data_IF_862158967882
#
_entry.id   IF_862158967882
#
_cell.length_a   1.000
_cell.length_b   1.000
_cell.length_c   1.000
_cell.angle_alpha   90.00
_cell.angle_beta   90.00
_cell.angle_gamma   90.00
#
_symmetry.space_group_name_H-M   'P 1'
#
loop_
_entity.id
_entity.type
_entity.pdbx_description
1 polymer ?
#
# COMPACT_ATOMS: atom_id res chain seq x y z
N UNK A 1 -41.65 18.13 -45.38
CA UNK A 1 -41.23 16.76 -45.19
C UNK A 1 -41.32 16.44 -43.89
N UNK A 2 -40.46 17.37 -42.75
CA UNK A 2 -39.97 16.49 -41.31
C UNK A 2 -40.72 15.77 -41.22
N UNK A 3 -42.46 16.25 -40.63
CA UNK A 3 -43.72 16.04 -40.14
C UNK A 3 -44.28 14.47 -40.76
N UNK A 4 -43.59 13.86 -41.96
CA UNK A 4 -43.87 12.65 -41.95
C UNK A 4 -43.40 11.71 -41.41
N UNK A 5 -41.97 11.60 -40.97
CA UNK A 5 -41.06 11.00 -40.63
C UNK A 5 -40.99 10.74 -39.00
N UNK A 6 -42.02 11.64 -38.17
CA UNK A 6 -41.97 11.46 -36.92
C UNK A 6 -43.13 10.38 -36.64
N UNK A 7 -43.89 10.25 -37.79
CA UNK A 7 -45.16 8.63 -37.68
C UNK A 7 -44.44 7.40 -37.75
N UNK A 8 -43.40 7.49 -38.48
CA UNK A 8 -42.64 6.26 -39.11
C UNK A 8 -41.54 5.38 -37.80
N UNK A 9 -41.64 6.10 -36.43
CA UNK A 9 -40.82 5.93 -35.35
C UNK A 9 -41.77 5.44 -34.43
N UNK A 10 -41.50 4.00 -33.58
CA UNK A 10 -42.29 3.39 -32.48
C UNK A 10 -41.90 4.68 -31.60
N UNK A 11 -43.22 5.14 -30.93
CA UNK A 11 -43.12 5.91 -29.12
C UNK A 11 -42.43 5.09 -28.53
N UNK A 12 -41.54 6.22 -28.14
CA UNK A 12 -40.46 5.45 -26.46
C UNK A 12 -41.18 5.12 -25.33
N UNK A 13 -40.71 4.13 -25.28
CA UNK A 13 -41.08 3.43 -23.55
C UNK A 13 -40.63 3.63 -22.26
N UNK A 14 -40.21 4.87 -22.32
CA UNK A 14 -39.44 5.69 -21.47
C UNK A 14 -39.92 7.29 -21.71
N UNK A 15 -40.77 7.41 -20.48
CA UNK A 15 -40.67 8.36 -19.86
C UNK A 15 -39.85 9.32 -19.60
N UNK A 16 -38.57 10.11 -20.16
CA UNK A 16 -37.45 10.72 -19.00
C UNK A 16 -38.36 12.39 -18.32
N UNK A 17 -38.03 12.14 -17.48
CA UNK A 17 -37.90 13.54 -16.33
C UNK A 17 -36.79 14.59 -16.90
N UNK A 18 -37.03 14.90 -18.20
CA UNK A 18 -36.53 16.34 -18.20
C UNK A 18 -36.29 17.23 -17.44
N UNK A 19 -35.58 17.49 -16.36
CA UNK A 19 -35.35 18.38 -15.58
C UNK A 19 -35.52 20.28 -16.40
N UNK A 20 -36.70 20.26 -16.92
CA UNK A 20 -36.75 22.04 -17.44
C UNK A 20 -36.83 22.50 -16.01
N UNK A 21 -35.54 23.46 -15.86
CA UNK A 21 -35.75 24.62 -15.07
C UNK A 21 -36.90 25.83 -15.31
N UNK A 22 -37.79 25.30 -14.55
CA UNK A 22 -39.33 25.56 -15.30
C UNK A 22 -39.40 27.13 -15.30
N UNK A 23 -39.49 26.83 -16.92
CA UNK A 23 -39.53 28.86 -17.33
C UNK A 23 -39.75 29.80 -16.46
N UNK A 24 -39.32 30.49 -15.99
CA UNK A 24 -39.59 31.44 -14.56
C UNK A 24 -41.19 32.34 -14.87
N UNK A 25 -42.23 31.30 -14.62
CA UNK A 25 -43.53 32.17 -15.35
C UNK A 25 -43.39 33.60 -15.24
N UNK A 26 -43.55 34.15 -16.29
CA UNK A 26 -43.05 35.62 -16.96
C UNK A 26 -43.87 36.59 -15.49
N UNK A 27 -43.92 37.04 -14.75
CA UNK A 27 -44.04 37.68 -13.90
C UNK A 27 -45.24 38.94 -14.07
N UNK A 28 -46.43 38.24 -13.84
CA UNK A 28 -47.50 38.62 -14.95
C UNK A 28 -47.52 40.10 -14.97
N UNK A 29 -47.16 40.63 -15.73
CA UNK A 29 -47.15 42.09 -16.50
C UNK A 29 -47.83 43.33 -15.43
N UNK A 30 -47.80 43.95 -14.30
CA UNK A 30 -48.95 44.84 -13.87
C UNK A 30 -48.30 45.99 -14.56
N UNK A 31 -50.00 46.83 -14.38
CA UNK A 31 -49.90 47.88 -16.00
C UNK A 31 -48.87 48.92 -15.10
N UNK A 32 -47.95 49.18 -16.20
CA UNK A 32 -47.04 49.88 -15.53
C UNK A 32 -47.52 51.64 -15.63
N UNK A 33 -46.99 52.11 -14.46
CA UNK A 33 -47.74 53.38 -14.34
C UNK A 33 -46.79 54.06 -15.59
N UNK A 34 -47.78 55.02 -16.60
CA UNK A 34 -47.53 55.85 -17.49
C UNK A 34 -46.30 56.72 -17.17
N UNK A 35 -45.74 56.98 -17.06
CA UNK A 35 -44.47 57.87 -16.52
C UNK A 35 -44.30 58.86 -17.89
N UNK A 36 -44.41 60.08 -17.81
CA UNK A 36 -44.36 61.16 -18.35
C UNK A 36 -43.09 61.11 -19.02
N UNK A 37 -43.17 61.52 -20.74
CA UNK A 37 -42.03 61.67 -21.87
C UNK A 37 -41.11 62.62 -21.48
N UNK A 38 -40.00 62.77 -21.66
CA UNK A 38 -39.09 63.46 -21.50
C UNK A 38 -39.58 65.22 -22.01
N UNK A 39 -39.13 66.18 -21.09
CA UNK A 39 -39.51 67.70 -21.18
C UNK A 39 -40.86 67.79 -20.38
N UNK A 40 -41.69 66.44 -20.41
CA UNK A 40 -42.94 66.64 -19.95
C UNK A 40 -43.49 66.48 -18.30
N UNK A 41 -41.88 65.93 -17.78
CA UNK A 41 -42.07 65.40 -16.42
C UNK A 41 -41.90 66.79 -14.92
N UNK A 42 -42.03 67.79 -15.63
CA UNK A 42 -42.49 68.61 -14.37
C UNK A 42 -43.80 68.34 -13.30
N UNK A 43 -43.23 68.18 -12.10
CA UNK A 43 -43.95 68.31 -11.03
C UNK A 43 -44.40 66.27 -10.95
N UNK A 44 -43.49 65.92 -11.63
CA UNK A 44 -43.10 64.11 -11.41
C UNK A 44 -42.16 64.32 -10.46
N UNK A 45 -42.30 63.59 -9.95
CA UNK A 45 -41.06 62.77 -8.53
C UNK A 45 -41.37 61.59 -8.06
N UNK A 46 -40.65 60.60 -8.81
CA UNK A 46 -40.70 59.01 -8.09
C UNK A 46 -40.21 59.15 -6.98
N UNK A 47 -41.09 57.91 -6.20
CA UNK A 47 -40.77 57.91 -4.48
C UNK A 47 -40.47 56.35 -4.45
N UNK A 48 -41.20 55.50 -5.25
CA UNK A 48 -41.43 54.13 -5.53
C UNK A 48 -39.95 53.37 -6.62
N UNK A 49 -39.83 52.20 -6.40
CA UNK A 49 -39.19 51.55 -8.19
C UNK A 49 -39.67 51.41 -9.11
N UNK A 50 -41.51 51.38 -9.40
CA UNK A 50 -42.41 50.86 -9.82
C UNK A 50 -42.37 52.41 -10.91
N UNK A 51 -42.11 53.46 -10.24
CA UNK A 51 -41.87 54.95 -10.35
C UNK A 51 -41.40 55.51 -11.79
N UNK A 52 -40.24 54.35 -12.15
CA UNK A 52 -39.01 54.23 -12.51
C UNK A 52 -39.19 53.31 -14.37
N UNK A 53 -40.32 52.75 -14.27
CA UNK A 53 -40.48 51.31 -15.09
C UNK A 53 -39.59 50.64 -14.90
N UNK A 54 -38.85 50.46 -16.73
CA UNK A 54 -37.70 49.47 -16.57
C UNK A 54 -36.43 50.04 -16.00
N UNK A 55 -36.70 51.46 -15.28
CA UNK A 55 -35.48 52.19 -14.73
C UNK A 55 -34.77 53.15 -15.35
N UNK A 56 -33.45 53.73 -14.52
CA UNK A 56 -33.14 54.61 -15.00
C UNK A 56 -33.14 55.71 -14.18
N UNK A 57 -32.42 57.41 -14.17
CA UNK A 57 -33.28 58.32 -12.77
C UNK A 57 -33.36 59.65 -13.97
N UNK A 58 -34.07 60.58 -13.86
CA UNK A 58 -34.25 61.55 -14.51
C UNK A 58 -33.41 62.65 -13.96
N UNK A 59 -32.35 63.48 -14.56
CA UNK A 59 -31.60 64.12 -14.38
C UNK A 59 -32.04 65.64 -14.45
N UNK A 60 -33.18 65.99 -15.46
CA UNK A 60 -34.12 66.73 -15.24
C UNK A 60 -35.16 67.13 -13.69
N UNK A 61 -35.24 66.44 -12.81
CA UNK A 61 -36.11 66.42 -11.49
C UNK A 61 -34.51 66.18 -10.39
N UNK A 62 -34.40 67.28 -9.23
CA UNK A 62 -33.50 67.64 -8.57
C UNK A 62 -33.74 67.00 -7.52
N UNK A 63 -34.09 65.91 -7.36
CA UNK A 63 -34.40 64.77 -6.09
C UNK A 63 -33.74 63.45 -5.97
N UNK A 64 -32.56 63.03 -5.05
CA UNK A 64 -32.16 61.82 -5.13
C UNK A 64 -32.98 60.41 -5.21
N UNK A 65 -32.61 60.27 -6.30
CA UNK A 65 -32.98 59.31 -6.92
C UNK A 65 -32.82 57.72 -7.04
N UNK A 66 -33.67 56.63 -6.88
CA UNK A 66 -32.77 55.39 -6.38
C UNK A 66 -33.82 54.13 -7.18
N UNK A 67 -33.67 54.02 -8.54
CA UNK A 67 -34.40 53.03 -9.38
C UNK A 67 -34.54 51.46 -8.98
N UNK A 68 -32.94 51.10 -8.36
CA UNK A 68 -32.87 49.53 -8.00
C UNK A 68 -32.24 49.92 -6.43
N UNK A 69 -32.35 50.47 -5.53
CA UNK A 69 -31.43 50.88 -4.80
C UNK A 69 -30.39 51.71 -4.86
N UNK A 70 -29.63 51.88 -6.13
CA UNK A 70 -28.44 51.51 -6.36
C UNK A 70 -28.64 52.63 -6.16
N UNK A 71 -26.92 53.34 -5.49
CA UNK A 71 -26.58 54.24 -4.88
C UNK A 71 -26.85 55.09 -3.28
N UNK A 72 -27.94 54.21 -3.03
CA UNK A 72 -27.84 54.32 -1.69
C UNK A 72 -27.22 53.83 -0.42
N UNK A 73 -26.10 54.68 0.56
CA UNK A 73 -25.66 53.96 1.46
C UNK A 73 -25.77 52.51 2.04
N UNK A 74 -25.49 51.51 1.99
CA UNK A 74 -25.76 50.05 2.03
C UNK A 74 -24.73 49.46 3.54
N UNK A 75 -25.55 48.97 4.27
CA UNK A 75 -24.69 48.49 5.84
C UNK A 75 -23.47 47.83 4.98
N UNK A 76 -22.80 48.06 6.43
CA UNK A 76 -21.25 46.99 6.11
C UNK A 76 -21.63 45.60 6.13
N UNK A 77 -21.22 44.78 5.01
CA UNK A 77 -21.39 42.97 4.80
C UNK A 77 -20.38 41.81 4.45
N UNK A 78 -20.08 41.26 5.01
CA UNK A 78 -19.53 40.49 4.86
C UNK A 78 -19.20 39.93 3.32
N UNK A 79 -20.42 40.13 2.35
CA UNK A 79 -20.56 39.36 1.02
C UNK A 79 -20.06 39.86 0.20
N UNK A 80 -19.17 38.76 -0.56
CA UNK A 80 -18.60 39.18 -2.23
C UNK A 80 -19.61 39.83 -2.99
N UNK A 81 -19.52 40.78 -3.39
CA UNK A 81 -19.78 41.43 -4.90
C UNK A 81 -20.47 40.51 -6.04
N UNK A 82 -21.44 40.07 -6.02
CA UNK A 82 -22.08 38.92 -7.65
C UNK A 82 -21.56 39.69 -8.61
N UNK A 83 -20.52 39.03 -9.25
CA UNK A 83 -20.26 39.32 -10.91
C UNK A 83 -21.20 38.58 -11.86
N UNK A 84 -21.53 39.71 -12.95
CA UNK A 84 -21.97 39.05 -13.99
C UNK A 84 -21.16 38.90 -15.14
N UNK A 85 -21.52 38.13 -16.06
CA UNK A 85 -20.48 37.67 -17.36
C UNK A 85 -20.98 38.73 -18.57
N UNK A 86 -20.74 38.79 -19.96
CA UNK A 86 -21.14 39.14 -20.96
C UNK A 86 -22.62 38.73 -21.52
N UNK A 87 -22.89 37.37 -21.02
CA UNK A 87 -24.24 36.92 -21.82
C UNK A 87 -25.28 37.37 -20.70
N UNK A 88 -25.14 37.95 -19.73
CA UNK A 88 -26.08 38.37 -18.54
C UNK A 88 -26.07 37.30 -17.41
N UNK A 89 -25.26 36.23 -16.97
CA UNK A 89 -25.35 35.09 -15.79
C UNK A 89 -24.48 35.29 -14.98
N UNK A 90 -25.03 34.98 -13.88
CA UNK A 90 -24.09 35.17 -12.62
C UNK A 90 -22.76 34.07 -12.36
N UNK A 91 -22.25 35.07 -12.29
CA UNK A 91 -20.36 34.36 -11.96
C UNK A 91 -20.16 34.18 -10.75
N UNK A 92 -21.07 32.76 -10.54
CA UNK A 92 -20.71 32.23 -8.97
C UNK A 92 -19.35 32.11 -8.46
N UNK A 93 -18.70 31.63 -9.89
CA UNK A 93 -16.93 31.07 -10.50
C UNK A 93 -16.46 32.19 -9.47
N UNK A 94 -16.48 33.46 -9.50
CA UNK A 94 -16.04 34.60 -8.83
C UNK A 94 -15.32 34.47 -7.19
N UNK A 95 -16.26 33.44 -6.47
CA UNK A 95 -16.15 32.91 -5.16
C UNK A 95 -14.84 32.26 -4.97
N UNK A 96 -14.47 31.27 -6.17
CA UNK A 96 -13.83 30.36 -6.41
C UNK A 96 -12.63 31.17 -6.33
N UNK A 97 -12.56 31.60 -7.53
CA UNK A 97 -10.95 32.52 -8.05
C UNK A 97 -10.66 33.78 -6.79
N UNK A 98 -11.64 33.85 -6.27
CA UNK A 98 -10.97 35.12 -5.14
C UNK A 98 -10.07 34.09 -4.07
N UNK A 99 -10.75 32.76 -3.62
CA UNK A 99 -9.32 32.04 -2.86
C UNK A 99 -8.40 31.72 -3.34
N UNK A 100 -8.26 31.56 -4.85
CA UNK A 100 -7.03 31.00 -5.54
C UNK A 100 -6.39 32.79 -6.14
N UNK A 101 -6.93 33.63 -5.76
CA UNK A 101 -6.22 34.86 -5.39
C UNK A 101 -6.21 35.27 -7.28
N UNK A 102 -7.17 35.10 -7.97
CA UNK A 102 -7.17 34.92 -9.26
C UNK A 102 -5.91 34.58 -10.27
N UNK A 103 -5.09 33.86 -9.56
CA UNK A 103 -3.92 33.11 -10.14
C UNK A 103 -3.53 31.70 -10.98
N UNK A 104 -5.01 30.94 -10.23
CA UNK A 104 -5.71 29.57 -11.18
C UNK A 104 -6.84 29.71 -11.80
N UNK A 105 -6.27 29.29 -12.97
CA UNK A 105 -7.60 28.66 -13.56
C UNK A 105 -8.54 28.02 -13.21
N UNK A 106 -9.74 27.96 -12.72
CA UNK A 106 -10.56 27.07 -11.97
C UNK A 106 -11.64 26.41 -12.72
N UNK A 107 -11.86 25.45 -12.99
CA UNK A 107 -13.11 24.68 -13.72
C UNK A 107 -14.14 24.69 -13.02
N UNK A 108 -15.14 24.83 -13.27
CA UNK A 108 -16.50 24.86 -11.78
C UNK A 108 -18.39 25.02 -13.05
N UNK A 109 -18.25 25.66 -14.30
CA UNK A 109 -19.11 25.36 -15.11
C UNK A 109 -19.67 23.99 -15.66
N UNK A 110 -20.90 23.82 -15.85
CA UNK A 110 -21.37 22.29 -16.89
C UNK A 110 -20.55 22.36 -18.23
N UNK A 111 -20.42 23.99 -18.59
CA UNK A 111 -19.04 23.85 -19.96
C UNK A 111 -17.93 23.56 -19.71
N UNK A 112 -17.23 23.55 -18.53
CA UNK A 112 -16.16 22.66 -18.61
C UNK A 112 -16.15 20.94 -18.47
N UNK A 113 -16.97 20.57 -18.32
CA UNK A 113 -17.31 19.28 -18.41
C UNK A 113 -17.75 18.43 -19.57
N UNK A 114 -18.43 19.02 -20.42
CA UNK A 114 -18.93 18.69 -21.89
C UNK A 114 -17.81 18.88 -22.55
N UNK A 115 -17.37 17.37 -23.18
CA UNK A 115 -16.78 17.36 -24.12
C UNK A 115 -17.09 18.36 -25.88
N UNK A 116 -15.93 18.43 -26.01
CA UNK A 116 -15.74 19.41 -27.32
C UNK A 116 -15.43 18.62 -28.29
N UNK A 117 -16.35 18.15 -29.14
CA UNK A 117 -16.10 17.60 -30.34
C UNK A 117 -15.15 18.49 -31.64
N UNK A 118 -14.59 17.61 -32.30
CA UNK A 118 -13.53 18.53 -33.72
C UNK A 118 -14.77 19.12 -34.53
N UNK A 119 -16.12 19.08 -34.20
CA UNK A 119 -17.34 19.36 -35.32
C UNK A 119 -17.82 20.33 -34.51
N UNK A 120 -18.13 20.59 -33.30
CA UNK A 120 -18.79 21.35 -32.20
C UNK A 120 -17.99 22.54 -31.90
N UNK A 121 -16.67 22.68 -31.49
CA UNK A 121 -15.28 23.11 -30.86
C UNK A 121 -15.38 24.13 -32.94
N UNK A 122 -15.98 24.57 -32.79
CA UNK A 122 -15.81 25.60 -34.37
C UNK A 122 -14.34 26.33 -34.64
N UNK A 123 -13.19 25.99 -35.30
CA UNK A 123 -12.11 26.48 -34.84
C UNK A 123 -11.02 25.52 -34.34
N UNK A 124 -11.66 24.44 -33.37
CA UNK A 124 -9.95 23.63 -32.69
C UNK A 124 -9.71 22.39 -33.26
N UNK A 125 -10.34 22.71 -35.05
CA UNK A 125 -9.64 22.02 -36.01
C UNK A 125 -8.05 22.32 -36.67
N UNK A 126 -8.00 23.61 -36.50
CA UNK A 126 -6.84 24.44 -36.47
C UNK A 126 -5.10 23.41 -35.67
N UNK A 127 -4.53 22.33 -36.31
CA UNK A 127 -3.61 22.15 -36.00
C UNK A 127 -2.44 22.88 -35.11
N UNK A 128 -2.97 24.35 -35.60
CA UNK A 128 -1.78 25.49 -34.91
C UNK A 128 -2.63 25.87 -33.49
N UNK A 129 -3.76 25.42 -33.61
CA UNK A 129 -4.42 25.69 -32.09
C UNK A 129 -4.07 24.84 -31.01
N UNK A 130 -3.77 23.50 -31.29
CA UNK A 130 -3.24 22.79 -30.36
C UNK A 130 -1.69 22.14 -30.69
N UNK A 131 -0.79 22.72 -31.40
CA UNK A 131 0.69 23.12 -32.14
C UNK A 131 1.15 23.27 -29.95
N UNK A 132 2.67 22.47 -30.43
CA UNK A 132 3.74 23.20 -29.15
C UNK A 132 3.63 24.46 -29.66
N UNK A 133 4.13 25.72 -28.44
CA UNK A 133 4.82 26.70 -28.75
C UNK A 133 5.75 26.74 -29.94
N UNK A 134 6.35 28.26 -30.69
CA UNK A 134 7.25 28.35 -30.74
C UNK A 134 8.79 27.49 -30.37
N UNK A 135 9.67 26.96 -31.49
CA UNK A 135 10.71 26.41 -30.89
C UNK A 135 11.77 28.05 -30.08
N UNK A 136 11.47 29.01 -30.19
CA UNK A 136 11.91 30.22 -29.75
C UNK A 136 11.23 30.52 -28.45
N UNK A 137 9.97 30.51 -28.45
CA UNK A 137 9.31 30.68 -27.40
C UNK A 137 9.45 29.66 -26.46
N UNK A 138 9.91 28.40 -26.59
CA UNK A 138 10.04 26.97 -25.53
C UNK A 138 11.66 27.53 -25.44
N UNK A 139 12.76 27.78 -25.80
CA UNK A 139 13.79 28.41 -26.22
C UNK A 139 14.08 29.30 -24.99
N UNK A 140 13.02 30.71 -25.03
CA UNK A 140 12.80 31.44 -24.02
C UNK A 140 12.37 31.07 -22.62
N UNK A 141 11.60 30.31 -22.97
CA UNK A 141 10.68 29.90 -21.76
C UNK A 141 11.65 29.14 -20.75
N UNK A 142 12.54 27.71 -21.79
CA UNK A 142 13.80 27.18 -20.62
C UNK A 142 14.69 27.71 -20.14
N UNK A 143 15.12 29.37 -20.65
CA UNK A 143 16.25 30.34 -20.72
C UNK A 143 15.89 30.69 -18.95
N UNK A 144 14.42 31.19 -19.46
CA UNK A 144 14.26 32.36 -18.20
C UNK A 144 13.91 31.35 -17.18
N UNK A 145 13.58 29.84 -17.41
CA UNK A 145 13.33 29.08 -15.93
C UNK A 145 14.77 28.68 -15.86
N UNK A 146 15.64 27.66 -16.39
CA UNK A 146 16.64 27.82 -15.96
C UNK A 146 17.86 28.58 -15.36
N UNK A 147 17.52 30.30 -15.71
CA UNK A 147 17.96 31.09 -14.86
C UNK A 147 17.55 31.66 -13.79
N UNK A 148 15.79 31.42 -13.40
CA UNK A 148 15.31 31.15 -12.37
C UNK A 148 15.38 29.55 -11.29
N UNK A 149 15.60 28.77 -11.62
CA UNK A 149 16.30 27.83 -11.03
C UNK A 149 17.58 27.37 -10.35
N UNK A 150 18.63 28.28 -11.32
CA UNK A 150 20.03 28.88 -11.45
C UNK A 150 20.05 29.64 -9.39
N UNK A 151 19.45 30.53 -9.60
CA UNK A 151 19.54 31.71 -8.59
C UNK A 151 18.97 31.11 -6.96
N UNK A 152 17.99 30.18 -7.33
CA UNK A 152 17.62 29.05 -5.91
C UNK A 152 18.67 28.12 -5.90
N UNK A 153 19.41 27.09 -6.52
CA UNK A 153 20.42 26.57 -6.62
C UNK A 153 21.99 27.11 -6.00
N UNK A 154 21.82 28.50 -6.27
CA UNK A 154 23.35 29.18 -6.29
C UNK A 154 22.72 29.73 -4.31
N UNK A 155 21.70 30.08 -4.19
CA UNK A 155 21.40 30.06 -2.71
C UNK A 155 21.59 28.68 -2.22
N UNK A 156 21.11 27.67 -2.63
CA UNK A 156 21.14 26.69 -1.60
C UNK A 156 22.94 26.14 -1.33
N UNK A 157 23.62 26.53 -2.61
CA UNK A 157 24.92 26.19 -2.39
C UNK A 157 26.07 27.10 -1.70
N UNK A 158 25.33 28.44 -1.99
CA UNK A 158 26.40 29.13 -1.16
C UNK A 158 25.80 29.26 0.74
N UNK A 159 24.62 28.73 1.05
CA UNK A 159 24.31 28.04 2.63
C UNK A 159 24.98 26.82 3.01
N UNK A 160 25.44 25.86 1.63
CA UNK A 160 26.31 24.98 2.20
C UNK A 160 27.66 25.21 1.97
N UNK A 161 28.02 26.06 2.42
CA UNK A 161 29.69 26.78 1.69
C UNK A 161 30.03 28.20 2.84
N UNK A 162 29.72 27.84 4.05
CA UNK A 162 29.84 29.05 4.81
C UNK A 162 30.95 29.71 5.03
N UNK A 163 31.95 29.00 4.88
CA UNK A 163 33.17 29.65 5.64
C UNK A 163 33.89 30.61 4.02
N UNK A 164 33.30 30.17 2.83
CA UNK A 164 33.83 31.19 1.40
C UNK A 164 32.84 32.12 1.28
N UNK A 165 32.93 33.39 2.50
CA UNK A 165 32.60 34.36 2.11
C UNK A 165 33.26 35.35 0.70
N UNK A 166 31.88 35.23 -0.20
CA UNK A 166 32.25 35.35 -1.94
C UNK A 166 32.73 37.22 -1.93
N UNK A 167 33.35 37.09 -2.66
CA UNK A 167 33.78 38.88 -2.83
C UNK A 167 32.57 39.78 -3.33
N UNK A 168 31.60 38.87 -3.93
CA UNK A 168 30.26 39.48 -4.31
C UNK A 168 29.89 39.81 -3.12
N UNK A 169 29.91 39.19 -1.96
CA UNK A 169 29.23 40.39 -0.72
C UNK A 169 30.30 41.32 -0.28
N UNK A 170 31.39 41.24 -0.37
CA UNK A 170 32.34 42.46 0.03
C UNK A 170 31.43 43.76 -0.90
N UNK A 171 31.57 43.27 -1.97
CA UNK A 171 31.20 44.06 -2.70
C UNK A 171 29.79 44.56 -2.73
N UNK A 172 28.74 43.74 -2.27
CA UNK A 172 27.76 44.29 -2.00
C UNK A 172 27.49 45.37 -0.37
N UNK A 173 28.29 45.01 0.48
CA UNK A 173 28.53 46.18 1.40
C UNK A 173 28.80 47.01 1.03
N UNK A 174 29.45 47.22 -0.17
CA UNK A 174 30.34 48.78 -0.57
C UNK A 174 28.84 49.48 -1.85
N UNK A 175 28.10 48.18 -2.38
CA UNK A 175 27.41 48.89 -3.48
C UNK A 175 25.94 49.41 -2.96
N UNK A 176 25.72 50.57 -2.13
CA UNK A 176 24.74 51.29 -1.34
C UNK A 176 23.89 51.61 -2.70
N UNK A 177 22.23 51.08 -2.26
CA UNK A 177 21.17 51.75 -3.22
C UNK A 177 20.58 52.60 -2.71
N UNK A 178 20.38 53.40 -4.21
CA UNK A 178 18.80 54.83 -3.21
C UNK A 178 17.97 53.97 -3.86
N UNK A 179 16.91 54.11 -2.91
CA UNK A 179 15.67 53.94 -3.21
C UNK A 179 14.49 55.50 -3.17
N UNK A 180 13.97 55.49 -4.30
CA UNK A 180 12.73 56.93 -4.05
C UNK A 180 12.12 56.64 -3.94
N UNK A 181 11.23 56.87 -3.16
CA UNK A 181 10.02 56.06 -1.84
C UNK A 181 8.77 57.05 -2.02
N UNK A 182 8.04 56.98 -2.14
CA UNK A 182 6.80 58.12 -1.86
C UNK A 182 5.90 57.49 -0.74
N UNK A 183 5.42 57.95 0.31
CA UNK A 183 4.60 58.08 0.89
C UNK A 183 3.09 57.99 0.78
N UNK A 184 2.39 56.89 1.46
CA UNK A 184 1.12 56.55 1.24
C UNK A 184 0.19 57.62 2.31
N UNK A 185 0.73 58.69 3.28
CA UNK A 185 0.68 58.93 4.19
C UNK A 185 1.02 60.33 3.80
N UNK A 186 0.16 61.21 2.93
CA UNK A 186 0.87 62.66 2.42
C UNK A 186 -0.02 63.63 3.80
N UNK A 187 0.86 65.04 3.75
CA UNK A 187 0.68 65.93 4.50
C UNK A 187 1.53 66.63 5.05
N UNK A 188 1.28 67.97 4.89
CA UNK A 188 2.57 68.96 5.22
C UNK A 188 3.40 68.93 6.55
N UNK A 189 2.72 68.39 7.69
CA UNK A 189 3.35 67.86 8.91
C UNK A 189 4.58 67.32 9.18
N UNK A 190 4.37 65.83 7.46
CA UNK A 190 5.28 65.05 7.32
C UNK A 190 6.12 65.14 6.21
N UNK A 191 7.12 64.47 6.56
CA UNK A 191 8.47 64.52 5.57
C UNK A 191 9.02 66.06 5.21
N UNK A 192 8.98 66.75 6.60
CA UNK A 192 9.20 68.72 6.09
C UNK A 192 8.51 68.98 4.74
N UNK A 193 7.52 69.00 4.80
CA UNK A 193 6.43 69.49 3.14
C UNK A 193 6.97 68.45 1.93
N UNK A 194 8.22 67.80 1.91
CA UNK A 194 8.77 66.75 1.15
C UNK A 194 7.43 65.73 0.14
N UNK A 195 7.33 65.50 -0.66
CA UNK A 195 6.26 64.44 -1.31
C UNK A 195 7.21 63.04 -1.46
N UNK A 196 8.25 63.05 -1.59
CA UNK A 196 9.29 61.70 -1.73
C UNK A 196 10.35 61.79 -0.65
N UNK A 197 10.80 60.48 -0.45
CA UNK A 197 11.78 60.60 0.25
C UNK A 197 13.68 59.67 -0.69
N UNK A 198 14.68 59.61 -0.29
CA UNK A 198 15.90 59.07 -0.91
C UNK A 198 16.01 58.55 0.14
N UNK A 199 15.83 57.14 -0.07
CA UNK A 199 16.66 56.25 1.00
C UNK A 199 18.14 55.50 0.53
N UNK A 200 19.00 55.78 0.91
CA UNK A 200 20.21 55.23 0.99
C UNK A 200 20.00 53.95 1.76
N UNK A 201 20.12 52.68 1.21
CA UNK A 201 19.78 51.39 1.98
C UNK A 201 21.54 50.91 1.40
N UNK A 202 21.85 50.22 2.74
CA UNK A 202 23.44 49.56 2.57
C UNK A 202 23.13 47.93 3.33
N UNK A 203 23.50 47.10 2.88
CA UNK A 203 23.89 45.69 3.75
C UNK A 203 24.69 46.16 4.64
N UNK A 204 23.92 45.67 5.80
CA UNK A 204 24.98 45.48 7.36
C UNK A 204 25.97 44.22 7.13
N UNK A 205 27.12 44.72 7.80
CA UNK A 205 28.32 43.64 7.68
C UNK A 205 27.87 42.82 8.54
N UNK A 206 27.99 41.59 8.31
CA UNK A 206 28.03 40.22 9.26
C UNK A 206 28.85 39.59 10.07
N UNK A 207 29.12 39.43 11.40
CA UNK A 207 30.75 38.73 11.82
C UNK A 207 30.66 37.31 11.04
N UNK A 208 31.35 36.79 10.66
CA UNK A 208 31.56 35.38 9.95
C UNK A 208 31.84 34.56 11.10
N UNK A 209 31.66 35.44 12.46
CA UNK A 209 31.87 34.25 13.88
C UNK A 209 30.53 33.77 14.39
N UNK A 210 29.63 34.68 14.29
CA UNK A 210 28.24 34.86 14.26
C UNK A 210 27.56 33.20 14.63
N UNK A 211 27.27 32.60 15.41
CA UNK A 211 26.44 31.21 15.32
C UNK A 211 24.92 31.68 15.03
N UNK A 212 24.65 30.88 14.64
CA UNK A 212 23.20 30.97 14.09
C UNK A 212 22.22 31.36 14.97
N UNK A 213 21.80 32.55 14.77
CA UNK A 213 20.68 33.75 15.74
C UNK A 213 19.89 32.98 16.04
N UNK A 214 19.08 31.96 15.39
CA UNK A 214 17.71 31.65 15.35
C UNK A 214 17.22 30.22 15.74
N UNK A 215 16.51 29.39 16.84
CA UNK A 215 16.28 28.42 16.84
C UNK A 215 15.09 27.79 15.90
N UNK A 216 15.14 26.75 15.09
CA UNK A 216 14.38 26.14 14.26
C UNK A 216 12.94 25.54 15.32
N UNK A 217 11.75 25.94 14.74
CA UNK A 217 10.46 25.91 15.41
C UNK A 217 9.84 24.92 14.08
N UNK A 218 9.16 23.67 14.68
CA UNK A 218 8.31 22.94 13.97
C UNK A 218 7.03 23.35 14.05
N UNK A 219 6.66 23.74 13.00
CA UNK A 219 5.30 24.50 12.48
C UNK A 219 4.29 23.55 12.04
N UNK A 220 2.93 23.30 12.56
CA UNK A 220 2.31 22.28 11.82
C UNK A 220 1.60 22.96 10.08
N UNK A 221 1.99 22.21 9.54
CA UNK A 221 1.28 22.27 8.07
C UNK A 221 0.28 23.36 8.06
N UNK A 222 0.13 24.65 6.94
CA UNK A 222 -0.85 25.40 7.00
C UNK A 222 -1.97 24.43 6.25
N UNK A 223 -2.93 25.57 5.85
CA UNK A 223 -3.92 24.65 5.16
C UNK A 223 -3.44 24.91 4.10
N UNK A 224 -4.34 23.88 3.18
CA UNK A 224 -3.69 23.58 2.09
C UNK A 224 -4.49 24.93 0.62
N UNK A 225 -4.24 24.92 -0.61
CA UNK A 225 -4.57 25.16 -1.52
C UNK A 225 -6.30 25.05 -1.23
N UNK A 226 -7.43 25.80 -1.41
CA UNK A 226 -8.50 25.96 -1.38
C UNK A 226 -9.11 24.56 -2.35
N UNK A 227 -9.81 23.79 -1.78
CA UNK A 227 -10.74 22.66 -2.57
C UNK A 227 -11.20 22.68 -3.67
N UNK A 228 -10.79 22.61 -4.99
CA UNK A 228 -10.90 22.83 -6.21
C UNK A 228 -12.69 21.97 -6.73
N UNK A 229 -13.87 22.73 -7.14
CA UNK A 229 -15.03 21.81 -7.81
C UNK A 229 -14.30 20.34 -8.20
N UNK A 230 -15.01 19.15 -8.16
CA UNK A 230 -15.10 17.83 -8.53
C UNK A 230 -16.16 17.77 -9.52
N UNK A 231 -15.40 17.95 -10.98
CA UNK A 231 -16.40 17.94 -12.24
C UNK A 231 -16.58 16.37 -12.57
N UNK A 232 -17.61 15.73 -11.58
CA UNK A 232 -18.07 14.36 -12.13
C UNK A 232 -19.07 14.21 -12.98
N UNK A 233 -19.28 13.25 -13.46
CA UNK A 233 -20.62 12.77 -14.04
C UNK A 233 -21.83 12.56 -13.47
N UNK A 234 -23.18 12.75 -13.83
CA UNK A 234 -23.74 12.10 -12.57
C UNK A 234 -23.82 10.85 -12.08
N UNK A 235 -24.49 10.66 -10.59
CA UNK A 235 -23.76 9.60 -9.39
C UNK A 235 -24.58 8.71 -10.41
N UNK A 236 -23.90 7.01 -10.58
CA UNK A 236 -24.07 5.82 -10.86
C UNK A 236 -25.07 5.39 -10.22
N UNK A 237 -26.63 5.52 -9.98
CA UNK A 237 -27.60 4.74 -9.60
C UNK A 237 -26.93 3.32 -9.01
N UNK A 238 -26.38 2.88 -7.95
CA UNK A 238 -25.89 1.56 -7.69
C UNK A 238 -27.26 0.53 -7.29
N UNK A 239 -26.82 -0.41 -7.67
CA UNK A 239 -27.94 -1.75 -7.73
C UNK A 239 -27.90 -2.06 -5.98
N UNK A 240 -28.69 -2.71 -5.49
CA UNK A 240 -28.48 -3.34 -4.22
C UNK A 240 -28.00 -4.66 -4.31
N UNK A 241 -27.76 -5.17 -5.86
CA UNK A 241 -27.20 -6.77 -6.09
C UNK A 241 -25.77 -6.44 -6.36
N UNK A 242 -25.37 -4.85 -6.89
CA UNK A 242 -23.65 -4.55 -6.99
C UNK A 242 -23.63 -4.54 -5.23
N UNK A 243 -24.09 -3.58 -4.46
CA UNK A 243 -24.17 -3.74 -2.91
C UNK A 243 -23.70 -4.66 -2.17
N UNK A 244 -24.21 -5.76 -2.14
CA UNK A 244 -24.21 -6.99 -1.82
C UNK A 244 -23.09 -8.30 -2.55
N UNK A 245 -22.59 -7.71 -3.75
CA UNK A 245 -21.94 -8.57 -4.42
C UNK A 245 -20.50 -7.44 -3.73
N UNK A 246 -20.38 -6.06 -3.87
CA UNK A 246 -19.01 -5.80 -3.21
C UNK A 246 -18.98 -5.73 -1.81
N UNK A 247 -19.88 -6.83 -0.70
CA UNK A 247 -19.50 -6.56 0.16
C UNK A 247 -18.72 -7.28 1.11
N UNK A 248 -17.44 -7.03 0.72
CA UNK A 248 -16.46 -7.60 1.50
C UNK A 248 -16.70 -8.17 2.82
N UNK A 249 -16.60 -9.64 2.98
CA UNK A 249 -16.66 -10.13 4.10
C UNK A 249 -15.61 -9.88 5.83
N UNK A 250 -15.89 -9.83 6.54
CA UNK A 250 -14.81 -9.48 7.68
C UNK A 250 -13.73 -10.93 7.73
N UNK A 251 -12.33 -10.22 7.81
CA UNK A 251 -10.92 -11.03 7.90
C UNK A 251 -11.28 -11.22 8.84
N UNK A 252 -11.22 -12.81 9.57
CA UNK A 252 -11.15 -13.62 10.70
C UNK A 252 -9.89 -14.28 10.61
N UNK A 253 -8.78 -13.49 11.31
CA UNK A 253 -7.23 -14.63 11.48
C UNK A 253 -7.19 -15.84 12.20
N UNK A 254 -6.66 -16.72 11.64
CA UNK A 254 -6.25 -17.99 12.64
C UNK A 254 -4.83 -17.34 13.62
N UNK A 255 -4.30 -16.23 13.24
CA UNK A 255 -3.09 -15.97 13.86
C UNK A 255 -3.08 -14.56 14.67
N UNK A 256 -4.07 -13.42 14.55
CA UNK A 256 -3.64 -11.95 14.67
C UNK A 256 -5.43 -11.93 15.32
N UNK A 257 -5.32 -11.36 16.45
CA UNK A 257 -6.76 -11.26 17.29
C UNK A 257 -6.59 -10.01 17.73
N UNK A 258 -5.99 -9.04 17.44
CA UNK A 258 -5.31 -7.98 18.12
C UNK A 258 -6.23 -6.96 19.24
N UNK A 259 -7.99 -6.96 19.04
CA UNK A 259 -8.62 -6.52 19.79
C UNK A 259 -9.39 -7.68 21.22
N UNK A 260 -8.90 -8.91 20.67
CA UNK A 260 -9.05 -9.74 21.97
C UNK A 260 -10.33 -10.27 21.57
N UNK A 261 -11.29 -10.21 20.44
CA UNK A 261 -12.36 -10.29 20.47
C UNK A 261 -12.81 -12.10 20.28
N UNK A 262 -14.20 -12.13 21.55
CA UNK A 262 -14.63 -13.70 21.38
C UNK A 262 -15.42 -14.20 20.32
N UNK A 263 -14.49 -14.26 18.99
CA UNK A 263 -15.16 -15.07 18.05
C UNK A 263 -15.59 -16.33 18.28
N UNK A 264 -16.86 -17.22 17.64
CA UNK A 264 -17.50 -18.03 17.98
C UNK A 264 -16.82 -19.71 16.64
N UNK A 265 -16.41 -20.50 17.08
CA UNK A 265 -15.69 -21.77 16.32
C UNK A 265 -15.66 -21.48 14.89
N UNK A 266 -17.45 -21.52 14.39
CA UNK A 266 -17.69 -21.88 13.15
C UNK A 266 -17.69 -20.47 12.05
N UNK A 267 -17.39 -19.50 13.35
CA UNK A 267 -16.88 -18.35 12.30
C UNK A 267 -15.33 -18.49 11.80
N UNK A 268 -14.58 -18.50 13.01
CA UNK A 268 -13.36 -19.09 12.95
C UNK A 268 -12.73 -19.94 11.74
N UNK A 269 -13.43 -20.98 11.94
CA UNK A 269 -13.64 -22.46 10.90
C UNK A 269 -13.72 -22.20 9.40
N UNK A 270 -14.92 -21.27 9.22
CA UNK A 270 -15.80 -20.99 7.85
C UNK A 270 -15.01 -20.27 7.30
N UNK A 271 -13.86 -19.78 7.12
CA UNK A 271 -12.73 -19.16 6.21
C UNK A 271 -11.36 -20.39 5.41
N UNK A 272 -11.77 -21.45 6.28
CA UNK A 272 -10.43 -22.54 5.73
C UNK A 272 -11.00 -23.08 4.72
N UNK A 273 -10.69 -23.05 3.97
CA UNK A 273 -10.84 -23.71 2.76
C UNK A 273 -10.65 -25.12 2.66
N UNK A 274 -9.91 -25.71 3.51
CA UNK A 274 -9.82 -27.14 3.97
C UNK A 274 -10.98 -28.24 3.67
N UNK A 275 -12.23 -27.57 3.92
CA UNK A 275 -13.73 -28.19 3.70
C UNK A 275 -13.86 -28.46 2.41
N UNK A 276 -13.49 -27.22 1.58
CA UNK A 276 -13.89 -28.14 -0.42
C UNK A 276 -12.38 -28.88 -0.58
N UNK A 277 -11.27 -29.07 0.04
CA UNK A 277 -10.12 -29.82 -0.69
C UNK A 277 -10.96 -31.88 -0.28
N UNK A 278 -11.36 -31.98 -1.14
CA UNK A 278 -11.48 -33.70 -1.51
C UNK A 278 -10.35 -34.45 -1.66
N UNK A 279 -9.83 -35.40 -0.28
CA UNK A 279 -8.47 -35.57 -0.40
C UNK A 279 -8.97 -37.33 -1.17
N UNK A 280 -8.74 -37.22 -2.29
CA UNK A 280 -8.87 -38.11 -3.28
C UNK A 280 -7.35 -40.00 -3.18
N UNK A 281 -7.91 -40.76 -2.86
CA UNK A 281 -6.75 -41.83 -2.42
C UNK A 281 -6.76 -42.27 -3.76
N UNK A 282 -5.43 -42.89 -4.40
CA UNK A 282 -5.09 -43.41 -5.32
C UNK A 282 -5.11 -45.13 -4.92
N UNK A 283 -6.28 -46.14 -5.85
CA UNK A 283 -6.34 -47.43 -5.94
C UNK A 283 -5.28 -47.91 -6.07
N UNK A 284 -3.90 -47.56 -6.63
CA UNK A 284 -2.65 -48.23 -6.51
C UNK A 284 -1.93 -48.82 -5.37
N UNK A 285 -2.68 -47.78 -4.13
CA UNK A 285 -2.19 -47.88 -2.72
C UNK A 285 -2.63 -49.54 -2.20
N UNK A 286 -4.14 -50.02 -2.64
CA UNK A 286 -4.82 -50.65 -2.34
C UNK A 286 -4.08 -51.70 -3.22
N UNK A 287 -4.23 -51.76 -4.45
CA UNK A 287 -2.47 -52.99 -5.42
C UNK A 287 -1.58 -53.48 -5.21
N UNK A 288 -0.65 -52.38 -4.38
CA UNK A 288 0.56 -52.40 -3.58
C UNK A 288 0.45 -52.97 -2.51
N UNK A 289 -0.57 -52.76 -1.92
CA UNK A 289 -0.68 -53.39 -0.08
C UNK A 289 -1.27 -55.21 -0.49
N UNK A 290 -2.14 -55.23 -1.41
CA UNK A 290 -2.32 -56.70 -1.66
C UNK A 290 -1.04 -57.20 -2.26
N UNK A 291 0.28 -56.91 -3.00
CA UNK A 291 1.03 -57.53 -3.89
C UNK A 291 1.88 -57.84 -2.53
N UNK A 292 2.14 -56.95 -2.02
CA UNK A 292 2.88 -57.15 -0.84
C UNK A 292 2.86 -58.12 0.51
N UNK A 293 1.47 -58.05 0.49
CA UNK A 293 0.65 -58.75 1.78
C UNK A 293 0.96 -60.48 0.97
N UNK A 294 0.06 -60.51 -0.40
CA UNK A 294 0.87 -61.98 -1.49
C UNK A 294 2.15 -62.86 -0.83
N UNK A 295 3.38 -61.51 -1.62
CA UNK A 295 4.39 -61.69 -1.31
C UNK A 295 5.10 -62.09 0.00
N UNK A 296 4.56 -61.19 0.90
CA UNK A 296 4.97 -62.09 2.49
C UNK A 296 3.98 -63.51 2.74
N UNK A 297 3.25 -63.81 2.05
CA UNK A 297 2.53 -65.23 2.42
C UNK A 297 3.60 -66.00 1.37
N UNK A 298 4.16 -65.49 0.53
CA UNK A 298 4.80 -66.66 -0.11
C UNK A 298 6.08 -66.72 -0.21
N UNK A 299 6.71 -65.70 0.44
CA UNK A 299 8.09 -65.40 1.73
C UNK A 299 7.64 -66.66 2.62
N UNK A 300 6.70 -66.53 3.74
CA UNK A 300 6.81 -67.38 4.74
C UNK A 300 6.35 -69.24 3.99
N UNK A 301 6.01 -68.89 3.55
CA UNK A 301 5.86 -70.53 2.66
C UNK A 301 6.68 -71.14 2.37
N UNK A 302 7.78 -70.64 1.62
CA UNK A 302 8.99 -70.60 1.45
C UNK A 302 10.01 -70.91 2.34
N UNK A 303 10.30 -70.08 3.45
CA UNK A 303 10.55 -70.46 4.43
C UNK A 303 10.33 -71.15 5.61
N UNK A 304 9.03 -71.57 5.53
CA UNK A 304 8.52 -73.14 6.18
C UNK A 304 9.01 -74.25 5.54
N UNK A 305 8.37 -74.44 4.40
CA UNK A 305 9.17 -75.23 3.29
C UNK A 305 10.88 -75.92 3.30
N UNK A 306 11.70 -74.88 3.17
CA UNK A 306 13.26 -74.58 3.53
C UNK A 306 13.81 -75.11 4.61
N UNK A 307 13.05 -74.36 5.81
CA UNK A 307 13.40 -74.99 7.53
C UNK A 307 12.69 -76.76 7.09
N UNK A 308 11.58 -76.52 6.92
CA UNK A 308 10.82 -78.33 6.89
C UNK A 308 12.31 -79.35 5.90
N UNK A 309 13.14 -78.98 4.77
CA UNK A 309 13.65 -79.68 4.37
C UNK A 309 15.07 -79.90 4.68
N UNK A 310 15.39 -78.52 5.29
CA UNK A 310 17.14 -78.47 5.76
C UNK A 310 16.85 -79.53 7.60
N UNK A 311 15.28 -79.32 8.05
CA UNK A 311 15.18 -80.38 9.01
C UNK A 311 15.25 -82.13 8.94
N UNK A 312 14.62 -82.32 6.97
CA UNK A 312 14.63 -83.70 6.84
C UNK A 312 15.87 -84.38 5.97
N UNK A 313 16.81 -83.44 6.11
CA UNK A 313 18.06 -83.47 5.97
C UNK A 313 18.88 -83.76 6.56
N UNK A 314 18.77 -82.96 7.55
CA UNK A 314 19.40 -83.09 9.07
C UNK A 314 19.26 -84.36 10.27
N UNK A 315 18.00 -84.77 9.34
CA UNK A 315 17.33 -86.05 10.33
C UNK A 315 17.96 -87.26 9.90
N UNK A 316 18.41 -87.13 8.13
CA UNK A 316 18.63 -88.26 7.82
C UNK A 316 20.10 -88.15 7.73
N UNK A 317 21.00 -87.24 8.05
CA UNK A 317 22.84 -86.97 8.37
C UNK A 317 22.20 -87.73 9.86
N UNK A 318 21.51 -87.37 10.31
CA UNK A 318 21.60 -87.98 11.67
C UNK A 318 21.42 -89.78 11.94
N UNK A 319 20.47 -90.43 11.20
CA UNK A 319 20.63 -91.25 10.95
C UNK A 319 21.37 -92.14 10.49
N UNK A 320 22.73 -91.40 8.97
CA UNK A 320 23.48 -91.77 8.46
C UNK A 320 24.26 -92.20 9.63
N UNK A 321 24.79 -91.00 10.18
CA UNK A 321 25.64 -91.02 11.47
C UNK A 321 25.32 -92.14 12.58
N UNK A 322 24.08 -92.08 12.84
CA UNK A 322 23.96 -93.51 13.68
C UNK A 322 24.13 -94.59 13.11
N UNK A 323 23.82 -94.79 12.12
CA UNK A 323 24.37 -95.93 11.40
C UNK A 323 25.68 -96.31 11.24
N UNK A 324 26.32 -95.15 10.51
CA UNK A 324 27.92 -95.57 11.04
C UNK A 324 28.46 -95.52 12.27
N UNK A 325 27.63 -94.77 12.80
CA UNK A 325 28.77 -95.28 14.64
C UNK A 325 28.30 -96.60 14.80
N UNK A 326 26.78 -97.07 14.59
CA UNK A 326 26.55 -98.29 14.52
C UNK A 326 27.25 -99.52 14.14
N UNK A 327 27.83 -99.24 12.96
CA UNK A 327 28.44 -100.56 12.51
C UNK A 327 30.42 -100.49 12.89
N UNK A 328 30.84 -99.07 13.13
CA UNK A 328 32.00 -98.69 13.93
C UNK A 328 31.43 -99.83 15.36
N UNK A 329 30.68 -99.92 16.00
CA UNK A 329 30.36 -100.23 17.30
C UNK A 329 30.43 -102.14 16.97
N UNK A 330 29.52 -102.19 15.64
CA UNK A 330 29.86 -104.15 15.35
C UNK A 330 31.55 -104.13 14.97
N UNK A 331 32.15 -103.53 14.16
CA UNK A 331 33.79 -103.86 13.87
C UNK A 331 34.01 -103.76 15.31
N UNK A 332 33.81 -102.92 16.20
CA UNK A 332 34.77 -102.73 17.66
C UNK A 332 34.09 -104.18 18.03
N UNK A 333 33.24 -104.87 18.17
CA UNK A 333 33.05 -105.39 18.58
C UNK A 333 33.51 -107.08 18.23
N UNK A 334 33.35 -106.72 17.01
CA UNK A 334 34.04 -108.10 15.74
C UNK A 334 35.77 -108.20 16.71
N UNK A 335 36.42 -107.13 16.32
CA UNK A 335 37.79 -107.10 16.86
C UNK A 335 38.11 -107.81 18.33
N UNK A 336 37.02 -107.29 19.59
CA UNK A 336 36.67 -107.73 20.50
C UNK A 336 36.41 -109.53 20.58
N UNK A 337 35.50 -109.47 19.62
CA UNK A 337 35.16 -111.08 20.10
C UNK A 337 36.01 -112.19 19.57
N UNK A 338 37.13 -111.89 19.45
CA UNK A 338 38.04 -112.97 19.10
C UNK A 338 38.33 -114.18 18.16
N UNK A 339 37.97 -113.45 16.85
CA UNK A 339 38.88 -114.03 15.66
C UNK A 339 40.21 -113.83 15.31
N UNK A 340 41.36 -114.34 15.56
CA UNK A 340 42.97 -114.72 15.47
C UNK A 340 43.24 -114.46 14.22
N UNK A 341 43.66 -113.15 13.64
CA UNK A 341 45.11 -113.61 12.61
C UNK A 341 45.97 -113.07 12.83
N UNK A 342 46.92 -112.46 12.59
CA UNK A 342 48.02 -112.15 13.17
C UNK A 342 49.09 -111.15 12.15
N UNK A 343 49.34 -109.81 12.70
CA UNK A 343 50.40 -109.02 12.34
C UNK A 343 50.37 -107.30 12.94
N UNK A 344 51.55 -107.00 12.85
CA UNK A 344 51.55 -105.76 13.51
C UNK A 344 51.46 -105.31 14.68
N UNK A 345 53.27 -104.68 15.56
CA UNK A 345 53.11 -104.57 16.60
C UNK A 345 53.68 -102.77 16.87
N UNK A 346 53.54 -102.41 18.03
CA UNK A 346 53.98 -101.08 18.21
C UNK A 346 53.74 -99.72 17.46
N UNK A 347 53.97 -98.75 17.88
CA UNK A 347 54.65 -98.40 19.02
C UNK A 347 54.18 -97.18 19.94
N UNK A 348 55.01 -96.23 21.08
CA UNK A 348 54.29 -95.26 21.73
C UNK A 348 53.86 -94.19 20.68
N UNK A 349 53.39 -93.15 21.89
CA UNK A 349 53.05 -93.19 23.26
C UNK A 349 52.10 -92.00 23.30
N UNK A 350 51.77 -91.53 24.72
CA UNK A 350 51.11 -90.74 25.68
C UNK A 350 52.08 -89.51 25.96
N UNK A 351 51.89 -88.28 26.13
CA UNK A 351 51.93 -87.13 26.71
C UNK A 351 50.47 -86.22 26.51
N UNK A 352 49.91 -85.26 27.45
CA UNK A 352 49.81 -85.15 28.75
C UNK A 352 49.95 -83.80 29.39
N UNK A 353 48.30 -83.53 30.51
CA UNK A 353 47.77 -82.35 30.35
C UNK A 353 46.68 -81.64 29.92
N UNK A 354 45.67 -81.44 30.16
CA UNK A 354 45.04 -81.12 31.66
C UNK A 354 44.00 -80.56 31.82
N UNK A 355 42.80 -81.07 31.91
CA UNK A 355 42.40 -81.41 33.51
C UNK A 355 42.50 -80.14 34.45
N UNK A 356 41.27 -79.76 35.41
CA UNK A 356 40.80 -79.50 36.16
C UNK A 356 40.23 -77.81 35.92
N UNK A 357 39.41 -77.56 36.64
CA UNK A 357 37.95 -77.98 37.23
C UNK A 357 36.57 -76.99 37.41
N UNK A 358 35.59 -77.59 38.18
CA UNK A 358 34.69 -76.87 39.00
C UNK A 358 33.55 -76.29 38.01
N UNK A 359 32.35 -76.22 37.91
CA UNK A 359 31.18 -76.99 38.95
C UNK A 359 30.24 -75.50 39.17
N UNK A 360 29.17 -75.80 39.84
CA UNK A 360 27.94 -75.56 40.63
C UNK A 360 27.43 -74.74 40.17
N UNK A 361 26.40 -75.16 39.18
CA UNK A 361 24.95 -74.88 38.92
C UNK A 361 24.06 -73.42 39.05
N UNK A 362 22.70 -73.85 38.52
CA UNK A 362 21.51 -73.12 39.17
C UNK A 362 20.79 -72.21 38.78
N UNK A 363 19.88 -71.90 37.27
CA UNK A 363 18.55 -71.22 37.04
C UNK A 363 18.56 -69.93 37.25
N UNK A 364 17.87 -69.31 35.72
CA UNK A 364 16.95 -68.49 36.07
C UNK A 364 17.19 -67.52 34.85
N UNK A 365 16.56 -66.53 34.33
CA UNK A 365 16.99 -65.43 33.62
C UNK A 365 16.89 -64.93 32.02
N UNK A 366 15.20 -65.10 31.26
CA UNK A 366 14.93 -64.44 30.07
C UNK A 366 15.99 -63.94 28.94
N UNK A 367 15.71 -64.13 28.14
CA UNK A 367 15.90 -63.10 27.24
C UNK A 367 17.13 -62.75 26.58
N UNK A 368 17.22 -62.71 25.16
CA UNK A 368 18.72 -62.30 24.45
C UNK A 368 19.10 -60.74 23.78
N UNK A 369 20.31 -60.44 24.13
CA UNK A 369 20.55 -58.97 23.08
C UNK A 369 21.74 -59.22 22.12
N UNK A 370 21.48 -58.98 20.53
CA UNK A 370 22.47 -58.47 19.87
C UNK A 370 22.32 -57.25 20.02
N UNK A 371 23.55 -56.23 19.45
CA UNK A 371 24.63 -56.15 19.54
C UNK A 371 24.89 -56.59 18.39
N UNK A 372 25.96 -56.22 17.23
CA UNK A 372 26.58 -55.13 17.22
C UNK A 372 27.32 -54.71 16.17
N UNK A 373 27.26 -53.16 15.37
CA UNK A 373 28.08 -52.37 14.65
C UNK A 373 27.80 -51.46 14.05
N UNK A 374 27.81 -49.93 13.85
CA UNK A 374 28.88 -49.24 13.34
C UNK A 374 29.03 -48.42 12.53
N UNK A 375 29.50 -47.26 11.93
CA UNK A 375 30.33 -46.42 12.27
C UNK A 375 29.73 -45.07 11.72
N UNK A 376 30.15 -44.00 12.14
CA UNK A 376 30.15 -43.05 13.23
C UNK A 376 29.34 -41.78 12.43
N UNK A 377 29.35 -40.13 13.50
CA UNK A 377 29.87 -40.35 14.82
C UNK A 377 28.52 -39.62 15.45
N UNK A 378 28.74 -38.24 16.01
CA UNK A 378 29.74 -37.28 15.89
C UNK A 378 29.37 -36.05 17.59
N UNK A 379 29.86 -35.04 17.71
CA UNK A 379 30.29 -34.06 18.50
C UNK A 379 29.26 -33.52 19.74
N UNK A 380 29.47 -33.58 21.05
CA UNK A 380 30.22 -32.83 21.65
C UNK A 380 29.41 -31.41 21.98
N UNK A 381 29.09 -31.38 23.51
CA UNK A 381 29.89 -31.80 24.65
C UNK A 381 29.15 -30.92 26.41
N UNK A 382 29.28 -31.78 26.93
CA UNK A 382 29.17 -30.97 28.57
C UNK A 382 29.05 -29.93 28.92
N UNK A 383 28.03 -29.94 30.12
CA UNK A 383 28.04 -30.87 31.88
C UNK A 383 27.12 -29.84 32.41
N UNK A 384 26.93 -30.92 33.86
CA UNK A 384 26.51 -30.41 35.25
C UNK A 384 24.73 -29.50 35.19
N UNK A 385 24.06 -29.64 35.97
CA UNK A 385 24.58 -30.62 37.23
C UNK A 385 23.57 -30.28 38.02
N UNK A 386 22.07 -30.85 38.92
CA UNK A 386 21.21 -30.83 39.86
C UNK A 386 21.06 -29.81 40.79
N UNK A 387 19.44 -30.04 41.12
CA UNK A 387 19.03 -29.79 42.02
C UNK A 387 18.11 -28.39 42.63
N UNK A 388 17.10 -28.45 43.26
CA UNK A 388 16.25 -28.03 44.37
C UNK A 388 15.48 -26.68 44.05
N UNK A 389 14.58 -25.92 44.31
CA UNK A 389 13.86 -25.02 44.32
C UNK A 389 12.50 -25.04 44.13
N UNK A 390 12.30 -24.00 45.23
CA UNK A 390 10.42 -23.98 45.68
C UNK A 390 10.15 -22.59 45.21
N UNK A 391 8.79 -22.26 44.95
CA UNK A 391 8.29 -21.45 46.02
C UNK A 391 7.26 -21.50 46.64
N UNK A 392 6.60 -20.84 47.28
CA UNK A 392 5.95 -21.10 48.35
C UNK A 392 4.71 -20.50 48.10
N UNK A 393 3.29 -20.52 48.95
CA UNK A 393 1.87 -19.78 49.18
C UNK A 393 2.19 -18.41 50.01
N UNK A 394 1.71 -17.57 48.93
CA UNK A 394 1.91 -15.83 49.29
C UNK A 394 0.77 -15.13 48.97
N UNK A 395 -0.07 -14.70 50.15
CA UNK A 395 -1.10 -14.29 49.71
C UNK A 395 -1.37 -12.37 48.58
N UNK A 396 -2.37 -12.73 48.37
CA UNK A 396 -3.63 -11.53 47.75
C UNK A 396 -3.14 -10.18 48.47
N UNK A 397 -3.21 -9.34 48.01
CA UNK A 397 -3.65 -7.68 47.49
C UNK A 397 -4.49 -7.20 46.49
N UNK A 398 -5.80 -6.80 47.12
CA UNK A 398 -6.63 -5.82 45.75
C UNK A 398 -6.03 -4.48 45.58
N UNK A 399 -6.16 -4.05 44.73
CA UNK A 399 -5.93 -2.81 44.04
C UNK A 399 -6.19 -2.19 42.71
N UNK A 400 -6.89 -1.09 42.11
CA UNK A 400 -7.65 -0.70 40.81
C UNK A 400 -6.44 0.38 40.31
N UNK A 401 -7.10 0.34 39.10
CA UNK A 401 -6.68 1.71 38.19
C UNK A 401 -5.77 0.92 36.71
N UNK A 402 -6.02 1.84 35.68
CA UNK A 402 -5.72 1.97 34.41
C UNK A 402 -4.59 2.88 34.19
N UNK A 403 -3.85 2.96 33.74
CA UNK A 403 -3.64 2.66 31.89
C UNK A 403 -2.84 3.66 31.32
N UNK A 404 -2.00 2.96 30.50
CA UNK A 404 -0.97 3.65 29.61
C UNK A 404 -0.76 2.29 28.29
N UNK A 405 -1.15 3.06 27.32
CA UNK A 405 -1.00 3.04 25.72
C UNK A 405 0.31 3.49 25.44
N UNK A 406 1.21 2.05 25.34
CA UNK A 406 2.79 2.54 24.58
C UNK A 406 2.63 2.14 22.89
N UNK A 407 2.58 3.29 21.96
CA UNK A 407 2.47 3.21 20.45
C UNK A 407 3.31 1.99 20.28
N UNK A 408 3.60 0.95 20.10
CA UNK A 408 4.27 0.40 19.32
C UNK A 408 5.07 0.73 17.57
N UNK A 409 6.10 0.76 17.68
CA UNK A 409 6.72 1.38 16.42
C UNK A 409 6.49 0.27 15.39
N UNK A 410 6.11 0.13 13.87
CA UNK A 410 5.91 -0.45 12.42
C UNK A 410 6.80 0.30 11.64
N UNK A 411 7.75 -0.96 10.90
CA UNK A 411 8.69 -0.36 10.07
C UNK A 411 7.79 -0.27 8.71
N UNK A 412 8.24 0.02 7.80
CA UNK A 412 7.96 0.17 6.71
C UNK A 412 9.50 0.20 5.49
N UNK A 413 9.24 -1.04 4.58
CA UNK A 413 10.70 -1.10 4.33
C UNK A 413 10.37 0.02 2.58
N UNK A 414 11.75 0.63 2.38
CA UNK A 414 11.75 1.46 1.53
C UNK A 414 12.03 0.36 0.24
N UNK A 415 11.22 0.23 -1.02
CA UNK A 415 11.44 -0.33 -2.48
C UNK A 415 12.23 0.47 -3.35
N UNK A 416 13.24 -0.15 -4.03
CA UNK A 416 14.18 0.36 -4.88
C UNK A 416 14.61 -0.53 -5.75
N UNK A 417 13.64 0.51 -6.64
CA UNK A 417 13.95 0.25 -8.43
C UNK A 417 14.19 1.70 -9.15
N UNK A 418 15.35 1.62 -9.76
CA UNK A 418 16.46 0.70 -10.13
C UNK A 418 17.64 1.50 -11.34
N UNK A 419 18.89 1.77 -11.35
CA UNK A 419 19.51 2.37 -12.28
C UNK A 419 21.09 1.42 -12.73
N UNK A 420 20.94 0.72 -13.35
CA UNK A 420 22.91 0.13 -13.85
C UNK A 420 22.81 0.66 -14.99
N UNK A 421 24.25 1.14 -14.95
CA UNK A 421 24.85 2.18 -15.73
C UNK A 421 25.96 1.27 -16.86
N UNK A 422 25.38 0.95 -17.71
CA UNK A 422 25.99 0.14 -18.82
C UNK A 422 27.32 1.39 -19.50
N UNK A 423 28.23 0.87 -19.87
CA UNK A 423 29.64 1.29 -19.89
C UNK A 423 29.57 1.40 -21.56
N UNK A 424 29.60 2.58 -22.42
CA UNK A 424 30.25 1.90 -24.13
C UNK A 424 32.06 2.25 -24.16
N UNK A 425 32.57 1.43 -24.73
CA UNK A 425 33.94 1.90 -25.07
C UNK A 425 33.74 2.14 -26.73
N UNK A 426 34.64 2.85 -27.21
CA UNK A 426 34.32 3.45 -28.89
C UNK A 426 35.13 2.52 -29.45
N UNK A 427 34.60 2.16 -30.92
CA UNK A 427 34.62 1.78 -32.28
C UNK A 427 35.94 2.57 -32.79
N UNK A 428 36.69 2.40 -33.68
CA UNK A 428 37.92 2.74 -34.64
C UNK A 428 36.94 3.48 -35.56
N UNK A 429 37.73 4.23 -36.72
CA UNK A 429 37.62 4.62 -38.36
C UNK A 429 37.41 2.99 -39.27
N UNK A 430 36.94 2.70 -39.93
CA UNK A 430 37.02 2.52 -41.51
C UNK A 430 35.64 2.65 -42.03
#
# INVERSE_FOLDING_TARGET
MAAALSRAIPAPRREYDVYDDGDATAPAVRPAKRIPPYLHRRGFVPRSKEDFGDGGAFPEIHVKQYPLDMGRKKKESSTVALGVDGDGKARYDSALMAQHRGRASVHSQFTDLVERDSASAGGVTDASSLARPSEEEEAAAAAKTAAALAKIVNGKIATARPVNVPEGQAKRLDSARLIRYTPSQGGAAHNSGAQQRIIKMVEAQVDPMEPPKFKHKKVPRGPGEAPVPVMHSPPRKATVEDQQAWKIPPCISQWKNNKGFTIALDKRVGADGRGLATVTVSDNHARVAQALHIATREAREEVKLRNSVQSRLLAQEKADKEQELREAAMRARAVRAGLTTESGAAAAGAERGGDSDSDASARSGSTPRGRRRGRSASGSRSRSRSRSGTPEYGSRRDAAGGGGDDARAGESAAERQGGGGGAAAPATDE
#
